data_IF_227486680771
#
_entry.id   IF_227486680771
#
_cell.length_a   1.000
_cell.length_b   1.000
_cell.length_c   1.000
_cell.angle_alpha   90.00
_cell.angle_beta   90.00
_cell.angle_gamma   90.00
#
_symmetry.space_group_name_H-M   'P 1'
#
loop_
_entity.id
_entity.type
_entity.pdbx_description
1 polymer ?
#
# COMPACT_ATOMS: atom_id res chain seq x y z
N UNK A 1 -7.66 -0.29 8.04
CA UNK A 1 -6.35 -0.61 7.58
C UNK A 1 -5.48 -1.33 9.09
N UNK A 2 -5.55 -2.63 8.90
CA UNK A 2 -4.69 -2.93 9.88
C UNK A 2 -3.34 -3.55 9.86
N UNK A 3 -2.67 -3.71 10.75
CA UNK A 3 -1.14 -3.48 10.40
C UNK A 3 -0.95 -4.65 11.20
N UNK A 4 -0.05 -5.64 10.83
CA UNK A 4 0.55 -6.98 11.52
C UNK A 4 2.00 -7.10 11.46
N UNK A 5 2.60 -6.31 11.96
CA UNK A 5 4.45 -6.17 12.16
C UNK A 5 4.60 -7.39 12.10
N UNK A 6 5.60 -8.05 11.11
CA UNK A 6 6.16 -9.51 11.37
C UNK A 6 8.16 -9.09 12.06
N UNK A 7 8.61 -8.67 10.59
CA UNK A 7 9.98 -8.55 10.19
C UNK A 7 9.96 -6.37 10.64
N UNK A 8 10.71 -6.23 11.15
CA UNK A 8 11.19 -4.77 11.34
C UNK A 8 12.50 -4.87 11.92
N UNK A 9 13.15 -3.85 12.37
CA UNK A 9 14.37 -2.87 12.82
C UNK A 9 14.01 -3.31 14.27
N UNK A 10 12.63 -3.37 14.88
CA UNK A 10 12.64 -3.04 16.26
C UNK A 10 12.10 -4.75 16.49
N UNK A 11 11.55 -5.72 15.77
CA UNK A 11 10.81 -6.58 16.56
C UNK A 11 12.15 -8.06 15.95
N UNK A 12 13.19 -7.50 15.12
CA UNK A 12 14.11 -8.67 14.52
C UNK A 12 15.79 -7.94 14.06
N UNK A 13 16.03 -6.93 14.87
CA UNK A 13 16.78 -6.32 14.40
C UNK A 13 17.76 -5.97 12.47
N UNK A 14 16.34 -6.31 11.98
CA UNK A 14 16.14 -5.66 10.75
C UNK A 14 17.10 -4.44 10.25
N UNK A 15 18.09 -4.31 9.45
CA UNK A 15 18.94 -3.55 8.66
C UNK A 15 18.67 -2.84 7.65
N UNK A 16 17.62 -3.80 6.78
CA UNK A 16 17.43 -3.24 5.45
C UNK A 16 15.81 -3.47 4.88
N UNK A 17 15.03 -4.58 5.76
CA UNK A 17 13.88 -4.91 5.44
C UNK A 17 12.99 -4.74 6.23
N UNK A 18 11.58 -4.74 5.88
CA UNK A 18 10.72 -4.54 6.84
C UNK A 18 9.37 -5.84 6.32
N UNK A 19 8.23 -6.52 6.69
CA UNK A 19 7.61 -7.20 6.12
C UNK A 19 6.54 -7.51 7.39
N UNK A 20 5.45 -7.48 7.04
CA UNK A 20 4.25 -6.88 7.63
C UNK A 20 2.65 -7.75 6.73
N UNK A 21 1.85 -8.18 7.27
CA UNK A 21 0.44 -7.91 6.91
C UNK A 21 -0.52 -6.73 7.04
N UNK A 22 -0.96 -6.66 5.97
CA UNK A 22 -2.05 -5.46 5.61
C UNK A 22 -3.12 -5.95 5.70
N UNK A 23 -4.24 -6.09 6.35
CA UNK A 23 -5.83 -6.27 6.00
C UNK A 23 -6.22 -4.74 5.90
N UNK A 24 -7.00 -4.78 5.32
CA UNK A 24 -8.25 -4.12 4.70
C UNK A 24 -9.62 -4.06 4.80
N UNK A 25 -10.61 -3.59 4.87
CA UNK A 25 -11.59 -3.71 5.97
C UNK A 25 -11.95 -3.86 3.85
N UNK A 26 -13.78 -4.23 4.12
CA UNK A 26 -14.50 -4.08 2.84
C UNK A 26 -14.69 -2.47 2.72
N UNK A 27 -14.21 -2.24 1.23
CA UNK A 27 -14.35 -0.73 0.98
C UNK A 27 -13.50 0.28 0.90
N UNK A 28 -12.16 -0.31 2.08
CA UNK A 28 -11.51 0.31 2.63
C UNK A 28 -10.91 0.99 2.07
N UNK A 29 -10.20 1.94 1.79
CA UNK A 29 -9.22 2.72 1.23
C UNK A 29 -8.13 3.47 1.76
N UNK A 30 -6.74 4.27 1.21
CA UNK A 30 -5.97 4.41 1.95
C UNK A 30 -6.28 5.71 1.75
N UNK A 31 -5.22 7.12 2.21
CA UNK A 31 -4.61 8.23 2.22
C UNK A 31 -3.94 8.19 0.63
N UNK A 32 -3.43 9.23 -0.12
CA UNK A 32 -2.46 9.76 -1.14
C UNK A 32 -1.61 9.42 -0.34
N UNK A 33 -0.46 8.81 -1.00
CA UNK A 33 0.68 8.71 -0.01
C UNK A 33 2.00 8.87 -1.24
N UNK A 34 3.05 9.16 -0.76
CA UNK A 34 4.40 8.31 -1.40
C UNK A 34 5.55 7.51 -0.37
N UNK A 35 6.45 6.60 -0.37
CA UNK A 35 7.31 6.80 0.29
C UNK A 35 8.65 7.35 -0.13
N UNK A 36 9.44 7.90 0.53
CA UNK A 36 10.67 9.23 0.02
C UNK A 36 11.47 8.28 -0.48
N UNK A 37 12.34 6.96 0.44
CA UNK A 37 13.31 6.52 0.49
C UNK A 37 13.52 5.18 0.37
N UNK A 38 12.41 4.21 -0.11
CA UNK A 38 12.29 2.90 -0.11
C UNK A 38 11.45 2.64 -0.75
N UNK A 39 11.50 1.19 -1.56
CA UNK A 39 10.68 0.70 -2.79
C UNK A 39 9.34 -0.76 -1.81
N UNK A 40 8.49 -0.74 -2.09
CA UNK A 40 7.75 -1.76 -1.94
C UNK A 40 7.41 -2.90 -2.39
N UNK A 41 7.31 -4.00 -2.38
CA UNK A 41 7.13 -5.10 -2.96
C UNK A 41 5.51 -5.63 -2.15
N UNK A 42 4.64 -6.46 -2.82
CA UNK A 42 3.43 -6.63 -2.40
C UNK A 42 3.10 -8.16 -2.84
N UNK A 43 2.33 -8.81 -2.09
CA UNK A 43 2.16 -10.28 -2.53
C UNK A 43 0.38 -10.56 -2.24
N UNK A 44 -0.64 -10.58 -3.04
CA UNK A 44 -1.79 -10.22 -2.76
C UNK A 44 -1.83 -11.88 -1.99
N UNK A 45 -2.93 -11.71 -0.62
CA UNK A 45 -2.74 -13.47 -0.16
C UNK A 45 -4.23 -13.70 -0.25
N UNK A 46 -5.15 -12.86 -0.04
CA UNK A 46 -6.29 -13.23 -0.53
C UNK A 46 -7.31 -11.48 -0.63
N UNK A 47 -8.50 -11.91 -1.29
CA UNK A 47 -9.24 -11.00 -2.41
C UNK A 47 -8.35 -9.98 -2.97
N UNK A 48 -9.25 -9.30 -4.11
CA UNK A 48 -8.74 -8.61 -5.18
C UNK A 48 -8.11 -7.24 -4.04
N UNK A 49 -6.74 -6.60 -4.37
CA UNK A 49 -7.25 -5.11 -4.36
C UNK A 49 -6.84 -4.15 -5.43
N UNK A 50 -6.90 -3.00 -5.43
CA UNK A 50 -6.34 -2.04 -6.36
C UNK A 50 -5.89 -1.02 -5.97
N UNK A 51 -4.79 -0.32 -6.67
CA UNK A 51 -4.48 0.72 -6.31
C UNK A 51 -4.63 1.73 -7.31
N UNK A 52 -4.06 3.15 -7.37
CA UNK A 52 -4.25 4.36 -8.47
C UNK A 52 -2.48 5.10 -8.20
N UNK A 53 -2.20 4.72 -9.39
CA UNK A 53 -0.53 5.18 -9.36
C UNK A 53 -0.57 6.53 -10.15
N UNK A 54 0.93 7.24 -9.97
CA UNK A 54 1.10 7.97 -11.05
C UNK A 54 1.51 9.62 -10.57
N UNK A 55 2.47 9.82 -10.89
CA UNK A 55 2.56 11.56 -10.56
C UNK A 55 0.87 12.83 -9.85
N UNK A 56 -0.21 12.16 -10.71
CA UNK A 56 -1.65 12.71 -10.36
C UNK A 56 -2.16 11.85 -10.14
N UNK A 57 -2.19 10.35 -9.53
CA UNK A 57 -2.72 9.13 -9.75
C UNK A 57 -3.65 8.57 -11.26
N UNK A 58 -3.23 9.23 -12.37
CA UNK A 58 -3.94 8.84 -13.33
C UNK A 58 -3.62 7.06 -14.02
N UNK A 59 -3.02 6.20 -13.37
CA UNK A 59 -3.09 5.19 -13.48
C UNK A 59 -3.44 4.00 -12.63
N UNK A 60 -4.04 2.89 -13.22
CA UNK A 60 -4.79 1.90 -11.90
C UNK A 60 -4.30 0.67 -12.33
N UNK A 61 -3.90 0.16 -11.52
CA UNK A 61 -4.24 -1.40 -11.29
C UNK A 61 -4.88 -2.13 -10.27
N UNK A 62 -4.97 -3.59 -11.38
CA UNK A 62 -5.86 -4.33 -10.32
C UNK A 62 -4.72 -5.14 -9.87
N UNK A 63 -4.80 -6.11 -8.44
CA UNK A 63 -3.55 -7.10 -7.76
C UNK A 63 -4.74 -7.95 -7.53
N UNK A 64 -4.82 -9.02 -8.31
CA UNK A 64 -5.31 -10.28 -8.32
C UNK A 64 -5.14 -11.21 -6.70
N UNK A 65 -5.66 -11.91 -6.41
CA UNK A 65 -5.01 -12.95 -5.39
C UNK A 65 -3.74 -14.04 -5.68
N UNK A 66 -2.64 -14.13 -5.60
CA UNK A 66 -1.88 -14.74 -5.83
C UNK A 66 -0.58 -13.21 -7.11
N UNK A 67 -1.32 -12.21 -7.28
CA UNK A 67 -0.33 -11.24 -7.70
C UNK A 67 0.98 -10.80 -6.87
N UNK A 68 1.45 -10.48 -7.52
CA UNK A 68 3.13 -9.82 -7.31
C UNK A 68 2.70 -8.06 -7.67
N UNK A 69 2.60 -7.08 -6.96
CA UNK A 69 3.11 -5.70 -7.09
C UNK A 69 3.67 -4.84 -6.43
N UNK A 70 4.31 -4.00 -7.45
CA UNK A 70 5.71 -3.69 -6.70
C UNK A 70 5.55 -1.85 -7.12
N UNK A 71 6.28 -1.07 -5.93
CA UNK A 71 5.53 0.42 -5.75
C UNK A 71 7.36 0.72 -5.79
N UNK A 72 8.07 1.67 -6.86
CA UNK A 72 9.10 2.44 -6.85
C UNK A 72 8.99 3.68 -5.99
N UNK A 73 10.29 3.73 -5.40
CA UNK A 73 10.71 4.71 -4.18
C UNK A 73 10.01 6.05 -4.84
N UNK A 74 8.95 6.71 -4.00
CA UNK A 74 8.95 7.84 -4.69
C UNK A 74 7.25 8.24 -5.35
N UNK A 75 6.79 6.93 -6.13
CA UNK A 75 5.52 7.23 -6.37
C UNK A 75 4.31 7.06 -5.59
N UNK A 76 3.67 8.05 -6.56
CA UNK A 76 2.46 8.71 -5.28
C UNK A 76 1.46 7.51 -5.67
N UNK A 77 0.50 7.02 -4.58
CA UNK A 77 -0.15 5.76 -4.72
C UNK A 77 -0.87 6.09 -3.89
N UNK A 78 -2.63 5.38 -4.39
CA UNK A 78 -3.63 5.10 -3.70
C UNK A 78 -4.02 3.34 -3.58
N UNK A 79 -4.06 2.55 -2.27
CA UNK A 79 -4.26 1.38 -2.70
C UNK A 79 -6.08 1.97 -1.67
N UNK A 80 -6.84 0.57 -2.24
CA UNK A 80 -7.63 -0.04 -1.78
C UNK A 80 -8.38 -1.22 -1.75
N UNK A 81 -8.91 -1.89 -0.82
CA UNK A 81 -10.09 -2.81 -1.39
C UNK A 81 -11.12 -2.91 -2.21
N UNK A 82 -11.09 -3.63 -3.24
CA UNK A 82 -12.25 -3.49 -4.30
C UNK A 82 -13.48 -4.44 -3.70
N UNK A 83 -13.39 -5.26 -2.90
CA UNK A 83 -14.43 -6.14 -2.27
C UNK A 83 -15.09 -5.16 -1.31
N UNK A 84 -16.54 -5.07 -1.63
CA UNK A 84 -17.30 -4.40 -0.30
C UNK A 84 -17.98 -5.72 0.60
N UNK A 85 -17.85 -6.35 1.04
CA UNK A 85 -18.19 -7.56 1.04
C UNK A 85 -17.26 -8.30 2.46
N UNK A 86 -15.87 -8.90 1.28
CA UNK A 86 -14.77 -9.28 2.22
C UNK A 86 -13.10 -8.33 2.42
N UNK A 87 -12.81 -8.88 3.17
CA UNK A 87 -11.70 -8.08 3.79
C UNK A 87 -10.72 -8.56 2.83
N UNK A 88 -9.48 -7.70 2.44
CA UNK A 88 -8.46 -8.34 1.60
C UNK A 88 -7.77 -8.10 2.44
N UNK A 89 -6.19 -9.37 2.04
CA UNK A 89 -5.19 -9.15 2.85
C UNK A 89 -3.87 -9.26 1.82
N UNK A 90 -2.76 -8.71 2.42
CA UNK A 90 -1.43 -8.47 1.26
C UNK A 90 -0.13 -8.80 2.22
N UNK A 91 0.42 -9.31 1.79
CA UNK A 91 2.03 -9.44 2.63
C UNK A 91 2.68 -7.86 2.06
N UNK A 92 2.88 -7.29 2.55
CA UNK A 92 4.31 -5.82 2.49
C UNK A 92 5.22 -6.21 2.59
N UNK A 93 6.65 -6.04 2.00
CA UNK A 93 7.88 -5.73 2.41
C UNK A 93 8.06 -4.70 1.54
N UNK A 94 9.55 -3.87 2.31
CA UNK A 94 9.76 -2.87 1.90
C UNK A 94 11.17 -3.18 2.47
N UNK A 95 12.12 -2.31 2.02
CA UNK A 95 13.91 -1.37 1.93
C UNK A 95 13.95 -0.35 3.22
N UNK A 96 12.74 -0.17 4.02
CA UNK A 96 12.77 0.83 5.21
C UNK A 96 12.27 -0.90 6.53
N UNK A 97 13.83 -0.97 7.11
CA UNK A 97 13.33 -1.22 8.35
C UNK A 97 12.52 -0.83 9.55
N UNK A 98 12.10 0.44 9.73
CA UNK A 98 11.31 0.89 10.65
C UNK A 98 9.53 0.55 10.68
N UNK A 99 9.35 -0.04 12.03
CA UNK A 99 8.14 -0.26 12.04
C UNK A 99 7.17 0.61 11.87
N UNK A 100 7.32 2.15 12.27
CA UNK A 100 6.82 3.19 11.86
C UNK A 100 7.19 3.79 10.34
N UNK A 101 6.59 3.47 9.18
CA UNK A 101 6.93 3.63 7.94
C UNK A 101 7.00 5.17 7.51
N UNK A 102 8.22 5.38 6.62
CA UNK A 102 7.97 6.83 6.14
C UNK A 102 7.71 6.71 5.30
N UNK A 103 6.09 8.15 5.57
CA UNK A 103 5.70 8.62 4.36
C UNK A 103 5.00 9.77 4.46
N UNK A 104 5.05 10.45 3.12
CA UNK A 104 4.35 11.50 2.88
C UNK A 104 3.00 11.80 2.68
N UNK A 105 2.22 12.61 2.89
CA UNK A 105 0.93 12.49 2.70
C UNK A 105 0.67 13.31 1.46
N UNK A 106 -0.57 13.29 0.76
CA UNK A 106 -0.35 13.86 -0.26
C UNK A 106 -2.35 14.45 -0.69
N UNK A 107 -2.82 15.38 0.31
CA UNK A 107 -4.12 15.27 0.09
C UNK A 107 -4.66 16.23 -0.50
N UNK A 108 -4.13 16.78 -1.55
CA UNK A 108 -4.04 17.15 -3.24
C UNK A 108 -4.35 16.46 -4.01
N UNK A 109 -3.82 15.06 -3.83
CA UNK A 109 -3.90 13.94 -4.51
C UNK A 109 -5.08 13.75 -4.37
N UNK A 110 -5.72 13.44 -3.06
CA UNK A 110 -7.39 12.46 -2.46
C UNK A 110 -8.36 13.28 -2.94
N UNK A 111 -7.80 15.01 -3.20
CA UNK A 111 -9.31 15.46 -3.84
C UNK A 111 -9.25 15.32 -5.61
N UNK A 112 -8.01 15.67 -6.14
CA UNK A 112 -7.88 15.24 -7.19
C UNK A 112 -8.55 13.73 -7.85
N UNK A 113 -8.32 12.95 -7.21
CA UNK A 113 -8.94 11.47 -7.31
C UNK A 113 -10.85 11.54 -7.43
N UNK A 114 -11.16 12.01 -6.24
CA UNK A 114 -12.27 12.13 -6.00
C UNK A 114 -13.20 13.08 -7.09
N UNK A 115 -12.26 14.03 -7.59
CA UNK A 115 -13.13 14.65 -8.75
C UNK A 115 -13.51 13.95 -9.95
N UNK A 116 -12.58 13.18 -10.44
CA UNK A 116 -12.34 12.00 -11.40
C UNK A 116 -13.35 11.02 -11.35
N UNK A 117 -13.90 11.01 -10.18
CA UNK A 117 -15.20 9.71 -9.65
C UNK A 117 -16.15 10.28 -9.52
N UNK A 118 -16.61 11.25 -9.46
CA UNK A 118 -17.94 12.26 -9.20
C UNK A 118 -18.38 11.93 -10.36
#
# INVERSE_FOLDING_TARGET
MDYQVGISAQSAGARHIHMQLLTIAPGGRGKAHKHQEHETAIYALSEATGCWYGESLEKHAIVEEGDFFYIPAGMPHVPYNRSNEREATVLVARTDPNEQESVTLMPELDELLASRQG
#
